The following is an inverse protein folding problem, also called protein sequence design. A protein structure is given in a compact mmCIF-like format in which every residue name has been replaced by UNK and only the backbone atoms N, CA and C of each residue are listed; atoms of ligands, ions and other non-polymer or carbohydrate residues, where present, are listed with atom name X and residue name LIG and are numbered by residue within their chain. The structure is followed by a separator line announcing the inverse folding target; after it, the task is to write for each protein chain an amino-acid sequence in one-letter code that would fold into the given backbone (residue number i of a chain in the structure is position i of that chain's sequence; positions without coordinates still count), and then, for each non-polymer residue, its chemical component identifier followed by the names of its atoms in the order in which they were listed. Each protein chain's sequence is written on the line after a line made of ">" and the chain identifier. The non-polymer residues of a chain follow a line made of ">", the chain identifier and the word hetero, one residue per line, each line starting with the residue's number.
data_IF_017873968629
#
_entry.id   IF_017873968629
#
_cell.length_a   1.000
_cell.length_b   1.000
_cell.length_c   1.000
_cell.angle_alpha   90.00
_cell.angle_beta   90.00
_cell.angle_gamma   90.00
#
_symmetry.space_group_name_H-M   'P 1'
#
loop_
_entity.id
_entity.type
_entity.pdbx_description
1 polymer ?
#
# COMPACT_ATOMS: atom_id res chain seq x y z
N UNK A 1 67.17 -7.90 -30.34
CA UNK A 1 68.49 -7.41 -29.82
C UNK A 1 68.63 -6.16 -30.56
N UNK A 2 69.46 -5.46 -29.83
CA UNK A 2 70.04 -3.81 -30.59
C UNK A 2 68.95 -3.08 -31.26
N UNK A 3 69.40 -1.61 -30.77
CA UNK A 3 69.67 -0.53 -29.87
C UNK A 3 69.36 0.57 -30.26
N UNK A 4 69.12 1.16 -28.63
CA UNK A 4 69.09 2.73 -28.66
C UNK A 4 70.52 3.44 -28.83
N UNK A 5 70.81 4.83 -29.27
CA UNK A 5 71.01 5.39 -28.76
C UNK A 5 70.89 6.74 -28.60
N UNK A 6 70.91 7.51 -27.25
CA UNK A 6 70.45 9.10 -26.81
C UNK A 6 71.62 10.04 -27.69
N UNK A 7 71.60 10.97 -27.73
CA UNK A 7 72.65 12.31 -27.79
C UNK A 7 71.83 13.21 -26.56
N UNK A 8 72.21 12.94 -25.32
CA UNK A 8 72.79 14.36 -24.99
C UNK A 8 72.84 15.94 -25.45
N UNK A 9 72.76 16.67 -24.26
CA UNK A 9 73.41 17.70 -23.50
C UNK A 9 73.02 18.86 -23.98
N UNK A 10 72.39 19.26 -22.69
CA UNK A 10 72.33 20.76 -21.54
C UNK A 10 72.14 22.38 -22.78
N UNK A 11 71.79 23.19 -22.07
CA UNK A 11 72.40 24.32 -21.27
C UNK A 11 71.10 24.95 -20.64
N UNK A 12 71.07 25.62 -19.59
CA UNK A 12 70.15 25.79 -18.55
C UNK A 12 70.78 27.50 -18.87
N UNK A 13 69.82 28.87 -18.62
CA UNK A 13 69.95 30.36 -18.16
C UNK A 13 68.50 30.79 -18.09
N UNK A 14 67.97 31.09 -16.77
CA UNK A 14 67.56 32.23 -16.07
C UNK A 14 66.13 33.04 -16.65
N UNK A 15 64.86 33.18 -15.58
CA UNK A 15 64.68 34.00 -14.89
C UNK A 15 63.89 35.25 -15.57
N UNK A 16 62.66 35.48 -15.54
CA UNK A 16 62.13 36.66 -14.94
C UNK A 16 60.40 36.27 -14.55
N UNK A 17 60.23 37.24 -13.67
CA UNK A 17 58.79 36.78 -13.37
C UNK A 17 57.90 38.29 -13.64
N UNK A 18 56.88 37.27 -13.79
CA UNK A 18 55.57 38.24 -14.07
C UNK A 18 54.01 37.69 -14.16
N UNK A 19 53.48 38.37 -12.96
CA UNK A 19 51.87 37.80 -12.65
C UNK A 19 50.96 37.58 -13.70
N UNK A 20 49.98 36.70 -13.69
CA UNK A 20 48.59 36.58 -14.18
C UNK A 20 47.79 36.81 -13.00
N UNK A 21 47.19 37.36 -12.70
CA UNK A 21 45.97 37.61 -12.28
C UNK A 21 44.98 37.17 -13.39
N UNK A 22 43.94 36.32 -13.11
CA UNK A 22 42.87 36.08 -13.90
C UNK A 22 42.27 34.62 -13.84
N UNK A 23 40.67 34.94 -13.73
CA UNK A 23 39.65 33.74 -13.95
C UNK A 23 39.78 32.18 -13.05
N UNK A 24 39.83 32.59 -12.01
CA UNK A 24 38.78 31.06 -11.25
C UNK A 24 37.75 30.71 -12.30
N UNK A 25 37.72 29.50 -12.71
CA UNK A 25 37.05 29.22 -13.96
C UNK A 25 35.58 28.48 -12.99
N UNK A 26 34.33 28.86 -13.11
CA UNK A 26 33.20 28.64 -12.39
C UNK A 26 33.46 27.23 -12.77
N UNK A 27 33.45 25.79 -11.86
CA UNK A 27 33.02 24.63 -12.05
C UNK A 27 31.75 24.62 -11.88
N UNK A 28 30.86 24.46 -12.78
CA UNK A 28 29.89 23.60 -13.32
C UNK A 28 29.86 22.64 -12.67
N UNK A 29 29.42 22.44 -11.06
CA UNK A 29 29.06 21.57 -10.42
C UNK A 29 27.15 20.63 -11.10
N UNK A 30 27.68 20.04 -12.38
CA UNK A 30 26.71 19.64 -12.79
C UNK A 30 26.06 18.29 -11.24
N UNK A 31 24.58 18.93 -11.07
CA UNK A 31 23.44 18.04 -9.98
C UNK A 31 23.43 17.18 -11.28
N UNK A 32 23.84 16.19 -10.60
CA UNK A 32 23.53 14.76 -10.97
C UNK A 32 22.24 14.55 -10.61
N UNK A 33 21.30 13.61 -11.15
CA UNK A 33 19.77 13.44 -10.97
C UNK A 33 18.92 13.86 -10.34
N UNK A 34 17.89 14.35 -10.86
CA UNK A 34 16.82 15.08 -10.67
C UNK A 34 16.10 13.92 -11.22
N UNK A 35 15.77 12.76 -10.73
CA UNK A 35 14.51 11.69 -11.10
C UNK A 35 12.71 12.53 -11.15
N UNK A 36 12.61 13.27 -12.01
CA UNK A 36 11.56 13.99 -12.13
C UNK A 36 10.25 12.66 -11.40
N UNK A 37 9.82 12.78 -10.48
CA UNK A 37 8.72 12.06 -9.83
C UNK A 37 7.22 12.69 -10.79
N UNK A 38 6.88 12.70 -11.82
CA UNK A 38 5.87 13.31 -12.31
C UNK A 38 5.35 12.39 -13.70
N UNK A 39 4.60 12.76 -14.66
CA UNK A 39 4.22 12.54 -15.57
C UNK A 39 4.29 13.56 -16.66
N UNK A 40 4.78 12.67 -18.09
CA UNK A 40 5.27 13.69 -18.80
C UNK A 40 4.29 14.68 -19.63
N UNK A 41 4.25 15.75 -19.89
CA UNK A 41 3.20 16.76 -20.95
C UNK A 41 2.36 16.04 -21.65
N UNK A 42 2.65 15.19 -22.23
CA UNK A 42 1.68 14.23 -23.05
C UNK A 42 1.11 13.57 -22.76
N UNK A 43 1.38 12.89 -21.40
CA UNK A 43 0.98 12.00 -20.48
C UNK A 43 -0.75 12.98 -19.59
N UNK A 44 0.12 13.76 -18.99
CA UNK A 44 -1.09 14.72 -18.65
C UNK A 44 -1.98 15.21 -19.57
N UNK A 45 -1.86 15.42 -20.93
CA UNK A 45 -2.73 15.76 -21.43
C UNK A 45 -3.78 14.78 -21.60
N UNK A 46 -3.10 13.00 -22.10
CA UNK A 46 -4.16 12.08 -22.00
C UNK A 46 -5.02 12.21 -20.67
N UNK A 47 -4.43 11.83 -19.17
CA UNK A 47 -5.08 12.20 -18.31
C UNK A 47 -6.12 12.99 -18.58
N UNK A 48 -5.83 14.37 -18.92
CA UNK A 48 -6.86 15.30 -18.66
C UNK A 48 -7.67 15.04 -19.70
N UNK A 49 -7.99 13.91 -20.68
CA UNK A 49 -8.91 13.68 -21.38
C UNK A 49 -9.20 12.52 -21.05
N UNK A 50 -9.15 11.96 -19.91
CA UNK A 50 -9.74 10.84 -19.41
C UNK A 50 -11.07 10.86 -18.22
N UNK A 51 -11.55 10.27 -17.75
CA UNK A 51 -12.61 10.24 -17.11
C UNK A 51 -12.22 10.55 -15.26
N UNK A 52 -12.57 12.21 -15.03
CA UNK A 52 -12.57 12.58 -14.02
C UNK A 52 -13.34 12.00 -13.17
N UNK A 53 -12.87 11.04 -11.83
CA UNK A 53 -13.69 10.68 -10.69
C UNK A 53 -14.76 11.55 -9.96
N UNK A 54 -14.36 12.24 -9.88
CA UNK A 54 -15.06 13.50 -9.54
C UNK A 54 -15.85 14.17 -10.26
N UNK A 55 -15.30 14.62 -11.58
CA UNK A 55 -16.02 15.63 -12.10
C UNK A 55 -17.18 15.12 -13.07
N UNK A 56 -16.85 13.55 -13.70
CA UNK A 56 -17.51 13.02 -14.49
C UNK A 56 -17.93 11.78 -14.22
N UNK A 57 -17.95 11.42 -12.63
CA UNK A 57 -18.91 9.62 -12.43
C UNK A 57 -19.76 9.98 -11.24
N UNK A 58 -18.90 10.45 -10.34
CA UNK A 58 -19.59 10.54 -8.97
C UNK A 58 -20.27 11.19 -8.95
N UNK A 59 -21.43 11.09 -8.07
CA UNK A 59 -23.12 11.95 -8.11
C UNK A 59 -23.72 11.76 -9.25
N UNK A 60 -23.05 10.76 -10.55
CA UNK A 60 -23.73 10.80 -11.58
C UNK A 60 -24.86 9.96 -11.58
N UNK A 61 -26.27 10.22 -12.63
CA UNK A 61 -27.16 9.49 -12.58
C UNK A 61 -27.10 8.43 -13.13
N UNK A 62 -27.08 7.02 -13.21
CA UNK A 62 -27.10 5.57 -13.41
C UNK A 62 -28.48 5.52 -14.03
N UNK A 63 -28.47 5.10 -15.49
CA UNK A 63 -30.32 4.74 -16.18
C UNK A 63 -29.88 3.52 -16.88
N UNK A 64 -31.51 3.20 -17.33
CA UNK A 64 -31.09 2.37 -18.23
C UNK A 64 -31.25 2.76 -19.79
N UNK A 65 -31.44 1.29 -20.61
CA UNK A 65 -31.68 1.67 -21.96
C UNK A 65 -33.08 2.62 -22.33
N UNK A 66 -33.42 2.39 -21.35
CA UNK A 66 -35.16 2.94 -21.54
C UNK A 66 -35.15 4.61 -21.22
N UNK A 67 -33.82 4.75 -20.76
CA UNK A 67 -33.69 6.16 -20.18
C UNK A 67 -34.73 5.92 -18.92
N UNK A 68 -34.83 5.29 -17.80
CA UNK A 68 -35.16 5.16 -16.67
C UNK A 68 -34.26 5.36 -15.75
N UNK A 69 -34.56 6.31 -14.43
CA UNK A 69 -33.56 6.62 -13.52
C UNK A 69 -33.43 4.96 -12.50
N UNK A 70 -32.11 3.99 -12.61
CA UNK A 70 -31.59 3.32 -12.10
C UNK A 70 -31.03 4.18 -10.48
N UNK A 71 -30.23 4.68 -10.40
CA UNK A 71 -29.76 5.47 -9.32
C UNK A 71 -28.43 6.44 -9.00
N UNK A 72 -27.62 6.74 -8.66
CA UNK A 72 -26.90 7.75 -8.38
C UNK A 72 -25.42 6.61 -7.69
N UNK A 73 -24.32 7.68 -8.59
CA UNK A 73 -23.13 6.35 -8.05
C UNK A 73 -22.60 7.16 -7.19
N UNK A 74 -22.42 6.76 -6.18
CA UNK A 74 -21.92 7.24 -4.92
C UNK A 74 -20.50 7.06 -4.54
N UNK A 75 -19.90 5.81 -5.37
CA UNK A 75 -18.80 5.67 -5.06
C UNK A 75 -17.73 4.81 -5.68
N UNK A 76 -16.89 4.81 -5.82
CA UNK A 76 -15.87 3.83 -6.79
C UNK A 76 -14.96 2.51 -6.33
N UNK A 77 -15.00 1.25 -6.45
CA UNK A 77 -14.40 0.47 -5.77
C UNK A 77 -13.15 0.00 -6.53
N UNK A 78 -11.64 0.34 -6.14
CA UNK A 78 -10.38 -0.06 -6.63
C UNK A 78 -9.91 -1.25 -6.43
N UNK A 79 -9.90 -2.44 -7.29
CA UNK A 79 -9.32 -3.85 -6.72
C UNK A 79 -7.49 -3.42 -5.83
N UNK A 80 -7.18 -4.70 -5.45
CA UNK A 80 -5.98 -4.11 -5.01
C UNK A 80 -4.60 -4.94 -6.48
N UNK A 81 -4.93 -5.12 -7.46
CA UNK A 81 -4.67 -4.85 -8.75
C UNK A 81 -4.75 -3.71 -9.18
N UNK A 82 -5.16 -2.88 -8.81
CA UNK A 82 -5.28 -1.23 -9.27
C UNK A 82 -6.24 -0.97 -10.14
N UNK A 83 -7.17 -2.07 -10.84
CA UNK A 83 -8.14 -1.70 -11.74
C UNK A 83 -9.39 -1.65 -10.88
N UNK A 84 -10.28 -0.47 -11.71
CA UNK A 84 -11.72 -0.40 -11.68
C UNK A 84 -12.61 -1.41 -11.46
N UNK A 85 -12.88 -1.95 -10.46
CA UNK A 85 -13.80 -3.22 -10.04
C UNK A 85 -15.26 -2.66 -10.09
N UNK A 86 -15.75 -2.10 -9.23
CA UNK A 86 -16.96 -1.94 -8.82
C UNK A 86 -17.38 -0.57 -9.06
N UNK A 87 -18.48 -0.31 -9.22
CA UNK A 87 -19.05 1.46 -9.00
C UNK A 87 -20.47 0.57 -8.09
N UNK A 88 -20.41 1.48 -6.91
CA UNK A 88 -21.37 1.64 -6.14
C UNK A 88 -22.40 2.65 -6.39
N UNK A 89 -23.76 2.17 -6.56
CA UNK A 89 -25.08 2.74 -6.56
C UNK A 89 -26.05 2.87 -5.70
N UNK A 90 -25.90 4.12 -5.51
CA UNK A 90 -27.58 4.03 -4.52
C UNK A 90 -28.87 3.72 -5.36
N UNK A 91 -29.35 2.66 -5.04
CA UNK A 91 -30.67 2.25 -6.14
C UNK A 91 -31.82 2.90 -5.12
N UNK A 92 -32.44 3.69 -5.56
CA UNK A 92 -33.38 4.54 -5.05
C UNK A 92 -34.69 5.52 -6.03
N UNK A 93 -35.36 6.07 -5.21
CA UNK A 93 -36.42 6.40 -6.31
C UNK A 93 -37.38 6.37 -7.31
N UNK A 94 -37.59 5.01 -7.11
CA UNK A 94 -38.99 3.90 -7.05
C UNK A 94 -39.88 3.76 -6.18
N UNK A 95 -40.94 4.39 -6.66
CA UNK A 95 -42.16 4.42 -5.67
C UNK A 95 -42.72 3.16 -4.81
N UNK A 96 -42.22 2.54 -3.20
CA UNK A 96 -42.15 1.86 -2.88
C UNK A 96 -41.15 1.00 -2.49
N UNK A 97 -39.56 1.58 -3.07
CA UNK A 97 -38.20 1.19 -2.75
C UNK A 97 -37.97 2.01 -1.74
N UNK A 98 -36.89 1.57 -0.55
CA UNK A 98 -36.31 1.87 0.22
C UNK A 98 -34.98 2.73 -0.29
N UNK A 99 -34.32 3.33 -0.04
CA UNK A 99 -32.76 3.54 -0.93
C UNK A 99 -31.83 2.43 -0.26
N UNK A 100 -30.67 1.77 -1.24
CA UNK A 100 -30.10 0.79 -0.58
C UNK A 100 -28.97 1.03 -1.41
N UNK A 101 -27.59 0.67 -1.09
CA UNK A 101 -26.44 0.82 -2.53
C UNK A 101 -26.02 -0.98 -2.48
N UNK A 102 -26.10 -0.69 -3.93
CA UNK A 102 -25.32 -1.51 -4.30
C UNK A 102 -24.65 -1.91 -5.52
N UNK A 103 -23.32 -2.99 -5.54
CA UNK A 103 -22.30 -3.25 -6.32
C UNK A 103 -22.63 -3.46 -7.43
N UNK A 104 -22.22 -2.80 -8.56
CA UNK A 104 -22.24 -3.15 -10.10
C UNK A 104 -21.17 -3.41 -10.35
N UNK A 105 -20.62 -4.36 -11.41
CA UNK A 105 -19.33 -4.06 -11.96
C UNK A 105 -19.48 -3.08 -13.14
N UNK A 106 -18.12 -2.78 -13.02
CA UNK A 106 -18.18 -1.25 -14.16
C UNK A 106 -18.56 -2.12 -15.49
N UNK A 107 -18.17 -2.90 -15.89
CA UNK A 107 -18.43 -4.00 -16.76
C UNK A 107 -19.54 -3.86 -17.20
N UNK A 108 -20.77 -3.71 -16.62
CA UNK A 108 -22.43 -3.43 -16.56
C UNK A 108 -22.39 -2.18 -16.94
N UNK A 109 -21.54 -0.76 -16.49
CA UNK A 109 -22.38 -0.13 -17.12
C UNK A 109 -21.50 0.67 -18.03
N UNK A 110 -22.02 1.36 -19.11
CA UNK A 110 -21.43 1.84 -20.49
C UNK A 110 -21.76 3.09 -20.25
N UNK A 111 -20.52 4.46 -21.34
CA UNK A 111 -20.96 5.50 -21.42
C UNK A 111 -21.73 5.40 -22.68
N UNK A 112 -23.17 6.19 -22.99
CA UNK A 112 -23.34 6.77 -24.08
C UNK A 112 -24.43 7.74 -24.42
N UNK A 113 -23.48 9.00 -24.85
CA UNK A 113 -23.26 10.04 -25.60
C UNK A 113 -23.34 10.85 -24.22
N UNK A 114 -22.37 10.23 -23.07
CA UNK A 114 -22.39 11.12 -21.76
C UNK A 114 -23.29 10.45 -20.81
N UNK A 115 -24.24 9.94 -21.03
CA UNK A 115 -24.81 8.97 -20.18
C UNK A 115 -24.17 7.82 -18.92
N UNK A 116 -24.59 7.56 -18.43
CA UNK A 116 -24.07 6.40 -17.52
C UNK A 116 -25.60 5.09 -17.60
N UNK A 117 -25.74 4.26 -18.26
CA UNK A 117 -26.18 3.60 -18.33
C UNK A 117 -25.80 2.30 -18.28
N UNK A 118 -26.51 1.25 -17.75
CA UNK A 118 -26.94 0.13 -16.94
C UNK A 118 -27.60 -0.64 -18.14
N UNK A 119 -27.20 -1.88 -19.35
CA UNK A 119 -28.17 -2.39 -19.76
C UNK A 119 -29.09 -3.56 -19.47
N UNK A 120 -30.23 -3.44 -19.38
CA UNK A 120 -30.81 -4.04 -18.57
C UNK A 120 -32.04 -4.37 -17.37
N UNK A 121 -31.24 -2.78 -16.91
CA UNK A 121 -31.68 -2.98 -15.64
C UNK A 121 -33.02 -2.81 -15.16
N UNK A 122 -33.74 -3.36 -14.55
CA UNK A 122 -34.96 -3.11 -14.25
C UNK A 122 -35.23 -3.09 -12.99
N UNK A 123 -36.33 -2.25 -12.23
CA UNK A 123 -36.83 -1.69 -10.71
C UNK A 123 -36.46 -3.20 -9.45
N UNK A 124 -37.12 -4.45 -10.66
CA UNK A 124 -37.16 -5.39 -10.06
C UNK A 124 -35.61 -6.33 -9.93
N UNK A 125 -34.97 -6.18 -11.03
CA UNK A 125 -33.47 -6.57 -10.65
C UNK A 125 -32.73 -5.79 -9.79
N UNK A 126 -32.93 -4.33 -9.71
CA UNK A 126 -32.07 -3.45 -8.70
C UNK A 126 -32.31 -3.74 -7.16
N UNK A 127 -34.04 -3.98 -7.21
CA UNK A 127 -34.15 -4.51 -5.95
C UNK A 127 -33.58 -5.81 -5.29
N UNK A 128 -33.81 -6.72 -5.60
CA UNK A 128 -33.03 -7.96 -5.67
C UNK A 128 -31.72 -8.10 -5.93
N UNK A 129 -30.69 -7.13 -6.20
CA UNK A 129 -29.37 -7.03 -5.79
C UNK A 129 -28.87 -7.37 -3.90
N UNK A 130 -28.35 -7.98 -3.91
CA UNK A 130 -27.64 -7.49 -2.52
C UNK A 130 -27.70 -5.99 -2.13
N UNK A 131 -27.80 -5.55 -1.18
CA UNK A 131 -27.42 -4.73 -0.31
C UNK A 131 -25.94 -4.38 -0.44
N UNK A 132 -24.80 -3.98 -1.11
CA UNK A 132 -23.71 -3.12 -0.49
C UNK A 132 -23.69 -2.49 1.12
N UNK A 133 -23.15 -3.16 2.00
CA UNK A 133 -22.47 -2.80 2.79
C UNK A 133 -20.97 -2.60 2.93
N UNK A 134 -20.46 -1.26 3.36
CA UNK A 134 -19.24 -0.65 3.41
C UNK A 134 -18.33 -1.57 4.63
N UNK A 135 -17.53 -2.10 4.96
CA UNK A 135 -17.02 -2.47 6.13
C UNK A 135 -16.66 -1.38 6.66
N UNK A 136 -18.02 -0.98 8.03
CA UNK A 136 -17.56 0.10 8.69
C UNK A 136 -16.49 -0.08 9.64
N UNK A 137 -15.81 0.67 10.20
CA UNK A 137 -14.42 0.54 10.82
C UNK A 137 -14.60 -0.15 11.72
N UNK A 138 -15.64 -0.57 12.89
CA UNK A 138 -15.81 -1.52 13.51
C UNK A 138 -15.42 -2.94 12.78
N UNK A 139 -16.46 -3.16 12.22
CA UNK A 139 -15.98 -4.70 11.38
C UNK A 139 -14.69 -4.80 10.80
N UNK A 140 -14.17 -3.83 10.20
CA UNK A 140 -12.37 -3.76 9.95
C UNK A 140 -11.81 -3.75 11.18
N UNK A 141 -11.98 -3.18 12.01
CA UNK A 141 -11.30 -3.80 13.40
C UNK A 141 -11.51 -5.15 14.02
N UNK A 142 -12.66 -5.44 14.30
CA UNK A 142 -12.78 -6.49 14.72
C UNK A 142 -12.01 -8.43 13.87
N UNK A 143 -11.78 -7.71 12.65
CA UNK A 143 -11.69 -8.49 12.03
C UNK A 143 -10.01 -8.29 12.11
N UNK A 144 -9.17 -7.45 11.73
CA UNK A 144 -7.98 -7.41 12.23
C UNK A 144 -7.24 -7.48 13.66
N UNK A 145 -8.59 -7.65 14.87
CA UNK A 145 -8.29 -8.07 16.05
C UNK A 145 -8.57 -9.73 16.06
N UNK A 146 -9.21 -10.17 15.27
CA UNK A 146 -9.31 -11.09 15.20
C UNK A 146 -8.17 -12.41 14.75
N UNK A 147 -7.50 -11.18 13.98
CA UNK A 147 -5.79 -11.75 12.61
C UNK A 147 -5.14 -11.46 14.15
N UNK A 148 -4.72 -10.46 14.74
CA UNK A 148 -3.72 -10.24 15.58
C UNK A 148 -3.72 -10.98 16.82
N UNK A 149 -5.07 -11.54 17.10
CA UNK A 149 -5.31 -12.80 18.71
C UNK A 149 -4.56 -13.68 17.90
N UNK A 150 -4.87 -14.36 16.65
CA UNK A 150 -4.52 -15.86 15.82
C UNK A 150 -3.26 -16.05 15.93
N UNK A 151 -2.56 -14.82 15.61
CA UNK A 151 -0.98 -14.60 15.63
C UNK A 151 -0.14 -15.27 17.03
N UNK A 152 -0.69 -13.96 18.10
CA UNK A 152 -0.26 -14.08 19.31
C UNK A 152 -0.30 -15.82 19.69
N UNK A 153 -1.59 -16.36 19.95
CA UNK A 153 -2.16 -17.67 19.95
C UNK A 153 -0.76 -18.51 19.31
N UNK A 154 -0.58 -18.58 18.20
CA UNK A 154 0.42 -18.87 17.26
C UNK A 154 2.14 -18.91 17.84
N UNK A 155 2.11 -17.57 18.24
CA UNK A 155 3.18 -17.50 18.92
C UNK A 155 3.60 -18.04 20.34
N UNK A 156 2.64 -17.80 20.89
CA UNK A 156 2.41 -18.56 21.86
C UNK A 156 2.48 -20.21 22.60
N UNK A 157 1.98 -20.61 20.77
CA UNK A 157 2.25 -22.34 21.07
C UNK A 157 3.85 -22.30 20.67
N UNK A 158 4.31 -21.46 19.82
CA UNK A 158 5.59 -21.78 19.26
C UNK A 158 6.67 -21.66 20.60
N UNK A 159 6.34 -20.61 21.36
CA UNK A 159 6.91 -20.53 22.71
C UNK A 159 7.19 -22.06 23.43
N UNK A 160 5.70 -21.97 23.89
CA UNK A 160 5.69 -23.62 24.64
C UNK A 160 6.78 -24.54 23.71
N UNK A 161 6.53 -24.63 22.43
CA UNK A 161 7.27 -25.88 21.65
C UNK A 161 8.78 -25.72 21.79
N UNK A 162 9.19 -24.55 21.91
CA UNK A 162 11.00 -23.84 21.87
C UNK A 162 11.05 -24.45 23.91
N UNK A 163 10.39 -23.82 24.64
CA UNK A 163 10.74 -24.56 25.61
C UNK A 163 10.62 -25.84 25.83
N UNK A 164 9.82 -26.67 25.29
CA UNK A 164 9.69 -28.21 25.63
C UNK A 164 11.18 -28.52 24.45
N UNK A 165 11.95 -28.10 23.70
CA UNK A 165 12.25 -29.04 23.10
C UNK A 165 13.93 -28.19 23.39
N UNK A 166 14.09 -26.96 24.45
CA UNK A 166 14.97 -26.60 25.07
C UNK A 166 15.19 -27.07 26.40
N UNK A 167 14.58 -27.96 26.83
CA UNK A 167 14.33 -28.66 28.41
C UNK A 167 14.98 -29.86 27.65
N UNK A 168 14.68 -30.54 27.10
CA UNK A 168 15.30 -31.96 26.31
C UNK A 168 16.35 -31.45 25.62
N UNK A 169 17.22 -30.40 25.50
CA UNK A 169 18.84 -29.95 24.55
C UNK A 169 19.34 -29.89 25.57
N UNK A 170 20.90 -30.63 25.02
CA UNK A 170 22.08 -30.08 25.55
C UNK A 170 22.72 -28.63 25.63
N UNK A 171 23.62 -28.08 26.24
CA UNK A 171 24.10 -26.92 26.39
C UNK A 171 24.35 -26.19 25.30
N UNK A 172 24.82 -25.90 24.30
CA UNK A 172 25.17 -25.49 23.04
C UNK A 172 23.85 -25.42 22.59
N UNK A 173 23.06 -26.63 22.15
CA UNK A 173 21.90 -26.34 21.67
C UNK A 173 20.73 -25.39 22.61
N UNK A 174 20.87 -25.96 24.01
CA UNK A 174 19.60 -25.17 24.69
C UNK A 174 19.96 -23.69 24.92
N UNK A 175 21.49 -23.13 24.69
CA UNK A 175 21.58 -21.91 24.76
C UNK A 175 21.03 -21.13 23.41
N UNK A 176 21.11 -21.97 22.42
CA UNK A 176 20.63 -21.35 20.79
C UNK A 176 19.20 -21.26 20.97
N UNK A 177 18.22 -22.03 21.47
CA UNK A 177 16.76 -22.59 22.05
C UNK A 177 16.26 -21.46 23.61
N UNK A 178 17.03 -20.98 24.25
CA UNK A 178 17.08 -19.62 25.30
C UNK A 178 17.05 -18.55 24.51
N UNK A 179 18.50 -17.94 23.43
CA UNK A 179 17.63 -16.95 22.91
C UNK A 179 16.55 -16.35 21.95
N UNK A 180 16.15 -17.74 21.14
CA UNK A 180 14.92 -17.86 20.21
C UNK A 180 14.04 -17.58 21.67
N UNK A 181 13.68 -18.12 22.65
CA UNK A 181 12.30 -18.61 23.51
C UNK A 181 12.51 -16.69 24.07
N UNK A 182 13.59 -15.71 24.62
CA UNK A 182 13.59 -14.53 25.05
C UNK A 182 13.26 -13.98 23.69
N UNK A 183 13.70 -13.44 22.73
CA UNK A 183 13.03 -13.09 21.34
C UNK A 183 11.74 -13.09 20.98
N UNK A 184 11.25 -13.92 20.97
CA UNK A 184 9.83 -14.49 20.51
C UNK A 184 9.17 -14.03 22.41
N UNK A 185 9.80 -13.87 23.26
CA UNK A 185 9.01 -14.01 24.38
C UNK A 185 8.74 -12.01 24.63
N UNK A 186 9.69 -11.08 23.90
CA UNK A 186 10.15 -9.96 23.91
C UNK A 186 8.55 -9.18 22.67
N UNK A 187 8.89 -10.00 21.89
CA UNK A 187 7.57 -9.43 20.81
C UNK A 187 6.38 -10.40 21.16
N UNK A 188 6.17 -11.01 21.79
CA UNK A 188 4.78 -11.58 22.15
C UNK A 188 4.24 -10.55 23.28
N UNK A 189 4.92 -10.18 23.97
CA UNK A 189 4.75 -9.25 25.42
C UNK A 189 4.62 -7.67 24.78
N UNK A 190 5.04 -7.91 23.62
CA UNK A 190 5.13 -6.29 23.17
C UNK A 190 3.35 -6.30 21.94
N UNK A 191 3.64 -7.26 21.29
CA UNK A 191 2.01 -7.36 20.46
C UNK A 191 0.91 -7.14 21.41
N UNK A 192 1.14 -8.47 22.88
CA UNK A 192 -0.05 -8.20 23.94
C UNK A 192 -0.04 -6.72 24.42
N UNK A 193 0.77 -6.14 25.19
CA UNK A 193 0.72 -5.04 25.22
C UNK A 193 -0.08 -3.82 24.12
N UNK A 194 0.10 -3.88 23.25
CA UNK A 194 -0.10 -2.92 22.32
C UNK A 194 -1.47 -3.54 22.13
N UNK A 195 -2.35 -4.78 21.77
CA UNK A 195 -3.61 -5.23 21.55
C UNK A 195 -4.30 -4.64 23.22
N UNK A 196 -3.99 -4.77 24.60
CA UNK A 196 -4.40 -4.38 25.47
C UNK A 196 -4.79 -2.57 25.41
N UNK A 197 -3.39 -2.03 25.37
CA UNK A 197 -3.42 -0.64 25.00
C UNK A 197 -4.79 -0.36 24.40
N UNK A 198 -4.81 -0.78 22.80
CA UNK A 198 -5.86 -0.91 21.98
C UNK A 198 -6.96 -0.80 22.52
N UNK A 199 -7.07 -2.09 22.84
CA UNK A 199 -8.77 -2.75 23.78
C UNK A 199 -9.08 -1.39 24.27
N UNK A 200 -7.93 -0.42 25.21
CA UNK A 200 -8.54 0.48 26.23
C UNK A 200 -8.96 1.65 26.06
N UNK A 201 -8.10 2.26 24.34
CA UNK A 201 -8.26 3.44 24.16
C UNK A 201 -10.12 3.54 23.04
N UNK A 202 -10.12 2.03 22.70
CA UNK A 202 -11.92 1.74 22.76
C UNK A 202 -11.86 1.95 20.69
N UNK A 203 -13.13 1.97 20.40
CA UNK A 203 -13.40 1.62 19.22
C UNK A 203 -13.00 2.89 18.52
N UNK A 204 -12.97 3.74 18.61
CA UNK A 204 -12.74 5.35 17.64
C UNK A 204 -11.33 5.70 17.72
N UNK A 205 -10.21 5.03 18.06
CA UNK A 205 -8.90 5.67 17.84
C UNK A 205 -8.24 4.18 17.79
N UNK A 206 -8.98 3.23 17.69
CA UNK A 206 -8.30 1.72 16.63
C UNK A 206 -6.91 2.24 15.41
N UNK A 207 -7.10 2.95 15.06
CA UNK A 207 -6.80 3.35 13.70
C UNK A 207 -5.62 4.10 14.14
N UNK A 208 -4.69 4.67 15.09
CA UNK A 208 -3.83 4.77 15.84
C UNK A 208 -2.80 4.18 16.38
N UNK A 209 -3.55 2.71 16.07
CA UNK A 209 -2.65 1.66 16.65
C UNK A 209 -2.79 0.98 15.79
N UNK A 210 -2.90 0.87 14.33
CA UNK A 210 -3.24 0.00 13.30
C UNK A 210 -1.89 -0.33 13.16
N UNK A 211 -0.75 0.93 12.62
CA UNK A 211 0.58 0.95 12.48
C UNK A 211 1.60 0.04 13.32
N UNK A 212 1.34 0.71 14.53
CA UNK A 212 1.96 0.07 15.95
C UNK A 212 1.81 -1.91 16.36
N UNK A 213 0.49 -2.10 15.88
CA UNK A 213 0.33 -3.61 15.92
C UNK A 213 0.51 -4.43 15.03
N UNK A 214 0.68 -3.81 13.90
CA UNK A 214 0.76 -4.36 12.11
C UNK A 214 2.20 -4.48 12.88
N UNK A 215 3.35 -3.50 13.34
CA UNK A 215 4.74 -4.08 13.21
C UNK A 215 4.89 -5.37 14.55
N UNK A 216 4.07 -5.22 15.50
CA UNK A 216 4.33 -5.64 16.70
C UNK A 216 4.28 -7.28 15.96
N UNK A 217 2.96 -7.78 15.35
CA UNK A 217 2.82 -8.62 14.50
C UNK A 217 3.38 -9.50 13.91
N UNK A 218 4.14 -8.21 12.86
CA UNK A 218 5.12 -9.26 11.67
C UNK A 218 6.20 -9.39 12.31
N UNK A 219 6.41 -9.17 13.17
CA UNK A 219 7.92 -9.62 14.38
C UNK A 219 7.09 -11.08 14.37
N UNK A 220 6.04 -11.51 15.17
CA UNK A 220 5.53 -12.62 15.52
C UNK A 220 5.99 -13.45 14.09
N UNK A 221 5.04 -13.15 13.53
CA UNK A 221 5.08 -14.11 12.05
C UNK A 221 6.36 -14.40 11.75
N UNK A 222 7.17 -13.28 11.41
CA UNK A 222 8.65 -14.04 11.24
C UNK A 222 9.03 -14.73 12.02
N UNK A 223 9.25 -15.16 13.46
CA UNK A 223 9.32 -16.09 14.38
C UNK A 223 8.43 -17.07 13.97
N UNK A 224 7.65 -17.82 13.08
CA UNK A 224 6.98 -18.15 13.10
C UNK A 224 7.30 -18.94 11.47
N UNK A 225 7.72 -18.15 10.87
CA UNK A 225 8.38 -18.24 8.97
C UNK A 225 10.06 -18.99 9.48
N UNK A 226 10.68 -18.82 10.47
CA UNK A 226 11.87 -19.57 10.47
C UNK A 226 11.82 -20.44 10.52
N UNK A 227 11.00 -21.45 10.92
CA UNK A 227 11.23 -23.02 10.70
C UNK A 227 11.03 -23.86 9.64
N UNK A 228 10.49 -23.05 8.02
CA UNK A 228 10.76 -23.78 7.05
C UNK A 228 10.96 -24.46 6.50
N UNK A 229 12.61 -23.77 7.04
CA UNK A 229 13.90 -24.77 6.01
C UNK A 229 14.79 -25.55 7.00
#
# INVERSE_FOLDING_TARGET
>A
MAHLPLKNTLLIASLLLAGHLGAIGAASAQVAGSTTVGISVTEATQVALGWSVKKSILGRTVVNEAGEKIGKIEDLIISPDRSLSYVIVGAGGFIGMGRHNVAIPISQIRDSGGKIVMPGATKAVVAAMPEFKYVNDTARRDLFITSVKQDITLASNRLADLQARAAQSTSEAKAQLDMQITGLQLDLKAAEGKLAEMQRAGANRWKEFESDLNAATARLRKWLSSTSR
#
